data_IF_989015378548
#
_entry.id   IF_989015378548
#
_cell.length_a   1.000
_cell.length_b   1.000
_cell.length_c   1.000
_cell.angle_alpha   90.00
_cell.angle_beta   90.00
_cell.angle_gamma   90.00
#
_symmetry.space_group_name_H-M   'P 1'
#
loop_
_entity.id
_entity.type
_entity.pdbx_description
1 polymer ?
#
# COMPACT_ATOMS: atom_id res chain seq x y z
N UNK A 1 -7.36 -12.20 -0.93
CA UNK A 1 -6.74 -11.14 -0.52
C UNK A 1 -6.55 -10.15 -1.75
N UNK A 2 -6.51 -8.63 -1.60
CA UNK A 2 -6.75 -7.72 -3.07
C UNK A 2 -5.68 -8.09 -4.26
N UNK A 3 -6.29 -8.51 -5.22
CA UNK A 3 -5.76 -9.04 -6.50
C UNK A 3 -6.75 -8.80 -7.49
N UNK A 4 -6.59 -8.16 -8.64
CA UNK A 4 -7.50 -7.90 -10.08
C UNK A 4 -7.84 -8.92 -10.63
N UNK A 5 -9.16 -8.96 -10.87
CA UNK A 5 -10.21 -9.81 -11.42
C UNK A 5 -9.73 -10.66 -12.69
N UNK A 6 -9.31 -9.56 -13.34
CA UNK A 6 -8.80 -10.02 -14.56
C UNK A 6 -7.46 -9.48 -14.88
N UNK A 7 -6.51 -10.47 -15.39
CA UNK A 7 -5.22 -9.72 -15.98
C UNK A 7 -4.82 -9.64 -17.29
N UNK A 8 -4.22 -9.09 -18.10
CA UNK A 8 -4.01 -9.20 -19.82
C UNK A 8 -2.74 -10.24 -19.10
N UNK A 9 -1.87 -10.05 -18.47
CA UNK A 9 -0.35 -10.91 -18.34
C UNK A 9 -0.62 -11.38 -17.02
N UNK A 10 -0.19 -12.74 -16.69
CA UNK A 10 -0.15 -13.35 -15.11
C UNK A 10 0.85 -12.96 -14.97
N UNK A 11 1.87 -12.42 -15.60
CA UNK A 11 3.56 -12.47 -14.59
C UNK A 11 3.98 -11.09 -15.90
N UNK A 12 4.94 -10.34 -15.12
CA UNK A 12 5.33 -9.13 -15.85
C UNK A 12 6.88 -8.92 -15.18
N UNK A 13 7.74 -8.73 -16.00
CA UNK A 13 8.58 -8.43 -15.44
C UNK A 13 8.91 -6.97 -14.31
N UNK A 14 10.24 -7.51 -13.52
CA UNK A 14 10.38 -6.58 -12.34
C UNK A 14 10.82 -5.26 -12.76
N UNK A 15 10.09 -4.00 -12.81
CA UNK A 15 10.65 -2.63 -13.21
C UNK A 15 11.38 -2.24 -11.81
N UNK A 16 11.86 -0.74 -12.08
CA UNK A 16 12.76 -0.13 -11.48
C UNK A 16 11.28 0.92 -10.34
N UNK A 17 12.05 0.98 -9.51
CA UNK A 17 11.26 1.69 -8.36
C UNK A 17 11.81 3.19 -8.27
N UNK A 18 11.85 4.12 -9.46
CA UNK A 18 11.99 5.38 -9.04
C UNK A 18 10.64 6.41 -9.94
N UNK A 19 11.83 7.19 -9.50
CA UNK A 19 10.69 8.82 -9.46
C UNK A 19 9.80 8.80 -8.36
N UNK A 20 9.11 10.15 -8.89
CA UNK A 20 7.79 10.29 -7.55
C UNK A 20 6.85 10.48 -8.07
N UNK A 21 5.52 10.29 -6.94
CA UNK A 21 4.32 9.89 -7.65
C UNK A 21 3.84 11.62 -8.27
N UNK A 22 3.44 11.29 -9.38
CA UNK A 22 2.27 12.35 -10.10
C UNK A 22 1.28 12.64 -9.61
N UNK A 23 0.95 11.21 -9.28
CA UNK A 23 -0.91 11.11 -9.43
C UNK A 23 -0.75 10.41 -7.79
N UNK A 24 -1.87 10.91 -6.82
CA UNK A 24 -2.40 10.16 -5.64
C UNK A 24 -1.22 10.97 -4.84
N UNK A 25 -0.75 11.82 -4.82
CA UNK A 25 0.28 12.70 -3.82
C UNK A 25 -0.78 13.52 -3.23
N UNK A 26 -2.35 13.66 -3.22
CA UNK A 26 -2.89 14.79 -2.28
C UNK A 26 -4.21 13.65 -1.48
N UNK A 27 -4.46 13.95 -0.35
CA UNK A 27 -5.98 13.63 0.24
C UNK A 27 -7.35 14.10 -1.47
N UNK A 28 -7.66 13.06 -1.25
CA UNK A 28 -8.83 13.06 -2.29
C UNK A 28 -10.43 12.86 -1.41
N UNK A 29 -10.15 11.86 -0.75
CA UNK A 29 -11.71 10.99 0.06
C UNK A 29 -11.40 11.86 1.57
N UNK A 30 -10.56 11.64 2.56
CA UNK A 30 -10.67 11.82 3.31
C UNK A 30 -9.73 12.87 3.86
N UNK A 31 -9.91 12.81 5.08
CA UNK A 31 -9.43 14.58 6.00
C UNK A 31 -7.73 14.11 6.63
N UNK A 32 -7.58 12.82 6.36
CA UNK A 32 -6.00 12.48 7.09
C UNK A 32 -5.68 11.47 6.19
N UNK A 33 -4.44 11.01 6.27
CA UNK A 33 -3.84 10.25 5.12
C UNK A 33 -2.22 9.75 5.78
N UNK A 34 -1.88 8.61 5.38
CA UNK A 34 -0.82 8.06 5.26
C UNK A 34 0.01 7.71 3.98
N UNK A 35 1.02 8.82 4.11
CA UNK A 35 1.85 9.03 2.45
C UNK A 35 3.01 8.47 2.39
N UNK A 36 3.64 7.80 1.10
CA UNK A 36 4.96 6.83 1.27
C UNK A 36 6.05 8.17 1.43
N UNK A 37 7.04 7.76 2.20
CA UNK A 37 8.44 8.56 1.95
C UNK A 37 9.15 7.65 0.98
N UNK A 38 9.35 6.45 0.42
CA UNK A 38 10.27 5.83 -0.02
C UNK A 38 9.43 5.06 -1.61
N UNK A 39 10.01 4.78 -2.12
CA UNK A 39 9.73 3.82 -3.49
C UNK A 39 9.56 2.26 -2.35
N UNK A 40 8.50 1.49 -3.03
CA UNK A 40 8.43 0.24 -2.73
C UNK A 40 7.30 -0.70 -3.41
N UNK A 41 7.27 -1.61 -3.59
CA UNK A 41 6.44 -2.74 -3.81
C UNK A 41 5.95 -3.56 -2.49
N UNK A 42 4.13 -2.97 -2.08
CA UNK A 42 3.96 -3.26 -0.84
C UNK A 42 2.67 -4.33 -1.47
N UNK A 43 3.34 -5.40 -0.46
CA UNK A 43 1.94 -6.60 -1.00
C UNK A 43 0.85 -6.26 -1.09
N UNK A 44 -0.08 -7.47 -0.97
CA UNK A 44 -1.66 -7.55 -1.19
C UNK A 44 -1.37 -7.82 0.61
N UNK A 45 -0.58 -8.57 1.29
CA UNK A 45 -0.52 -9.19 2.62
C UNK A 45 -0.52 -8.02 3.39
N UNK A 46 0.71 -6.45 3.09
CA UNK A 46 1.31 -5.82 3.72
C UNK A 46 -0.38 -4.88 3.97
N UNK A 47 -1.21 -4.42 2.33
CA UNK A 47 -1.78 -3.61 2.47
C UNK A 47 -2.89 -3.93 3.86
N UNK A 48 -2.99 -5.53 3.42
CA UNK A 48 -4.01 -6.14 4.54
C UNK A 48 -4.27 -6.30 5.58
N UNK A 49 -2.87 -6.33 6.01
CA UNK A 49 -2.52 -5.85 7.68
C UNK A 49 -2.47 -4.60 8.05
N UNK A 50 -2.18 -3.32 7.03
CA UNK A 50 -2.21 -2.27 7.26
C UNK A 50 -3.73 -2.07 7.58
N UNK A 51 -4.63 -2.23 6.58
CA UNK A 51 -6.41 -2.81 7.14
C UNK A 51 -7.01 -2.87 8.11
N UNK A 52 -6.27 -4.17 8.44
CA UNK A 52 -7.03 -4.51 9.75
C UNK A 52 -6.22 -3.95 11.07
N UNK A 53 -5.16 -2.91 11.03
CA UNK A 53 -4.46 -2.61 11.97
C UNK A 53 -5.43 -1.40 12.59
N UNK A 54 -5.51 -0.45 10.64
CA UNK A 54 -6.91 0.43 11.33
C UNK A 54 -7.91 0.51 11.52
N UNK A 55 -8.47 -0.82 10.91
CA UNK A 55 -10.02 -0.42 11.25
C UNK A 55 -10.38 -1.33 12.96
N UNK A 56 -9.78 -2.26 13.11
CA UNK A 56 -9.11 -2.35 14.68
C UNK A 56 -9.47 -1.46 15.75
N UNK A 57 -8.34 -0.76 15.31
CA UNK A 57 -8.35 0.64 16.48
C UNK A 57 -9.19 1.40 16.53
N UNK A 58 -10.00 1.86 15.28
CA UNK A 58 -10.61 2.73 14.94
C UNK A 58 -12.29 2.43 15.35
N UNK A 59 -12.37 1.02 15.04
CA UNK A 59 -13.42 -0.26 15.25
C UNK A 59 -14.47 0.51 14.29
N UNK A 60 -15.96 0.87 14.77
CA UNK A 60 -16.79 0.93 14.16
C UNK A 60 -16.79 2.74 13.61
N UNK A 61 -16.23 3.58 13.95
CA UNK A 61 -16.11 5.00 13.78
C UNK A 61 -15.34 5.15 12.33
N UNK A 62 -15.49 6.14 11.54
CA UNK A 62 -14.93 6.74 10.90
C UNK A 62 -14.84 6.12 9.75
N UNK A 63 -14.06 6.09 8.45
CA UNK A 63 -14.36 5.56 6.98
C UNK A 63 -12.72 5.50 6.75
N UNK A 64 -12.57 4.56 5.82
CA UNK A 64 -11.31 3.88 5.59
C UNK A 64 -11.04 3.95 4.16
N UNK A 65 -10.12 4.87 3.46
CA UNK A 65 -10.22 4.48 1.79
C UNK A 65 -8.65 4.27 1.66
N UNK A 66 -8.32 2.95 0.72
CA UNK A 66 -7.35 2.17 0.34
C UNK A 66 -6.88 2.89 -1.12
N UNK A 67 -5.88 3.51 -1.43
CA UNK A 67 -5.42 4.19 -2.35
C UNK A 67 -4.97 3.75 -3.46
N UNK A 68 -4.16 2.33 -2.85
CA UNK A 68 -3.27 1.77 -3.52
C UNK A 68 -3.85 0.25 -3.98
N UNK A 69 -3.47 -0.34 -5.19
CA UNK A 69 -4.30 -1.46 -5.20
C UNK A 69 -3.16 -2.26 -6.12
N UNK A 70 -2.88 -4.02 -5.64
CA UNK A 70 -1.90 -4.62 -5.55
C UNK A 70 -1.91 -5.43 -7.04
N UNK A 71 -2.02 -5.00 -8.31
CA UNK A 71 -1.92 -4.74 -9.66
C UNK A 71 -1.07 -5.53 -10.57
N UNK A 72 0.40 -5.64 -9.49
CA UNK A 72 1.33 -5.95 -10.57
C UNK A 72 2.10 -7.42 -9.65
N UNK A 73 1.92 -8.62 -10.93
CA UNK A 73 2.18 -10.03 -10.14
C UNK A 73 3.50 -9.99 -9.81
N UNK A 74 4.30 -10.81 -8.75
CA UNK A 74 5.20 -10.71 -7.94
C UNK A 74 5.81 -12.50 -8.15
N UNK A 75 6.37 -13.02 -8.56
CA UNK A 75 7.14 -14.14 -9.17
C UNK A 75 8.40 -14.65 -8.16
N UNK A 76 7.84 -15.39 -6.76
CA UNK A 76 8.97 -15.47 -6.61
C UNK A 76 9.41 -16.73 -6.71
N UNK A 77 10.96 -17.04 -7.23
CA UNK A 77 12.02 -18.76 -7.72
C UNK A 77 11.48 -19.34 -6.46
N UNK A 78 11.22 -20.54 -6.48
CA UNK A 78 10.81 -21.92 -5.37
C UNK A 78 12.41 -22.44 -5.57
N UNK A 79 12.76 -22.33 -4.04
CA UNK A 79 14.09 -22.95 -3.73
C UNK A 79 14.92 -24.39 -4.38
N UNK A 80 13.58 -24.83 -4.96
CA UNK A 80 14.45 -26.17 -5.61
C UNK A 80 14.11 -26.10 -7.19
N UNK A 81 13.65 -24.68 -7.94
CA UNK A 81 13.48 -24.27 -8.95
C UNK A 81 15.03 -24.45 -9.65
N UNK A 82 15.44 -25.45 -10.42
CA UNK A 82 16.34 -25.32 -11.20
C UNK A 82 16.71 -24.12 -12.43
N UNK A 83 17.97 -23.63 -12.60
CA UNK A 83 18.27 -22.28 -13.53
C UNK A 83 17.45 -22.86 -14.96
N UNK A 84 16.58 -21.87 -15.85
CA UNK A 84 16.54 -21.97 -17.18
C UNK A 84 15.38 -22.56 -17.52
N UNK A 85 14.27 -22.32 -15.96
CA UNK A 85 12.26 -22.80 -16.35
C UNK A 85 11.92 -22.17 -16.47
N UNK A 86 11.80 -21.07 -16.64
CA UNK A 86 11.33 -19.79 -16.68
C UNK A 86 10.63 -19.27 -15.30
N UNK A 87 9.79 -18.48 -15.26
CA UNK A 87 9.29 -18.46 -14.34
C UNK A 87 8.43 -18.78 -13.69
N UNK A 88 8.10 -18.96 -11.89
CA UNK A 88 7.31 -19.67 -11.41
C UNK A 88 5.51 -19.16 -11.65
N UNK A 89 4.62 -19.28 -10.93
CA UNK A 89 3.46 -18.83 -10.68
C UNK A 89 3.23 -18.08 -10.09
N UNK A 90 2.66 -16.76 -9.85
CA UNK A 90 2.61 -15.48 -9.23
C UNK A 90 2.46 -15.99 -7.69
N UNK A 91 3.21 -15.64 -6.78
CA UNK A 91 3.07 -15.48 -5.59
C UNK A 91 2.25 -15.08 -4.68
N UNK A 92 2.58 -13.65 -5.27
CA UNK A 92 1.97 -12.65 -4.21
C UNK A 92 1.75 -11.35 -5.47
N UNK A 93 0.64 -10.43 -5.42
CA UNK A 93 0.15 -8.90 -6.09
C UNK A 93 1.19 -7.79 -4.97
N UNK A 94 1.59 -7.07 -6.07
CA UNK A 94 2.56 -5.95 -5.69
C UNK A 94 1.71 -4.35 -5.70
N UNK A 95 1.60 -3.44 -5.26
CA UNK A 95 1.38 -2.34 -5.72
C UNK A 95 2.71 -1.32 -5.79
N UNK A 96 2.96 -1.15 -6.79
CA UNK A 96 4.72 -0.11 -7.05
C UNK A 96 3.98 1.34 -6.28
N UNK A 97 4.73 1.51 -5.80
CA UNK A 97 4.16 2.86 -4.66
C UNK A 97 5.46 3.69 -4.56
N UNK A 98 5.36 5.10 -5.55
CA UNK A 98 6.59 6.08 -5.47
C UNK A 98 6.22 6.82 -4.05
N UNK A 99 7.59 7.77 -3.45
CA UNK A 99 7.44 8.53 -2.88
C UNK A 99 6.32 9.96 -2.97
N UNK A 100 5.66 10.35 -2.05
CA UNK A 100 4.81 11.02 -2.22
C UNK A 100 3.23 10.82 -2.69
N UNK A 101 3.72 9.32 -2.90
CA UNK A 101 1.78 8.44 -2.86
C UNK A 101 1.70 8.46 -1.34
N UNK A 102 -0.11 8.97 -1.53
CA UNK A 102 -1.08 8.52 -0.20
C UNK A 102 -1.80 7.63 -0.24
N UNK A 103 -1.03 6.57 0.64
CA UNK A 103 -1.62 5.07 0.17
C UNK A 103 -3.07 4.67 0.91
N UNK A 104 -3.45 5.52 2.21
CA UNK A 104 -4.34 5.54 2.70
C UNK A 104 -4.91 6.62 3.32
N UNK A 105 -6.42 6.99 3.29
CA UNK A 105 -7.18 7.54 4.06
C UNK A 105 -7.85 7.47 4.75
N UNK A 106 -8.48 8.31 5.14
CA UNK A 106 -9.32 8.27 6.72
C UNK A 106 -9.91 9.83 7.26
N UNK A 107 -11.32 9.42 7.37
CA UNK A 107 -12.43 10.37 7.90
C UNK A 107 -13.40 9.99 9.01
N UNK A 108 -13.90 10.90 10.00
CA UNK A 108 -14.75 10.58 10.82
C UNK A 108 -14.28 10.50 12.12
N UNK A 109 -12.85 10.44 12.47
CA UNK A 109 -12.16 10.46 13.57
C UNK A 109 -11.77 11.36 13.74
N UNK A 110 -11.18 12.10 15.26
CA UNK A 110 -10.55 12.62 15.57
C UNK A 110 -9.08 12.74 14.93
N UNK A 111 -8.02 13.80 15.16
CA UNK A 111 -6.86 13.69 14.70
C UNK A 111 -6.17 12.45 15.89
N UNK A 112 -6.36 13.00 16.85
CA UNK A 112 -5.30 11.75 17.72
C UNK A 112 -5.55 10.46 17.27
N UNK A 113 -6.71 10.02 17.28
CA UNK A 113 -7.20 9.01 16.39
C UNK A 113 -6.47 8.05 15.27
N UNK A 114 -6.42 9.29 14.07
CA UNK A 114 -6.31 8.89 13.02
C UNK A 114 -4.53 9.43 12.98
N UNK A 115 -3.96 10.17 13.78
CA UNK A 115 -2.19 9.60 14.12
C UNK A 115 -1.93 8.55 14.51
N UNK A 116 -2.57 7.70 15.51
CA UNK A 116 -2.36 6.75 16.08
C UNK A 116 -2.85 5.67 14.67
N UNK A 117 -3.73 5.46 14.86
CA UNK A 117 -3.97 4.38 13.82
C UNK A 117 -3.20 4.51 12.43
N UNK A 118 -2.86 5.35 12.00
CA UNK A 118 -1.80 5.16 11.09
C UNK A 118 -0.23 5.14 11.49
N UNK A 119 -0.40 5.30 12.70
CA UNK A 119 0.90 5.03 13.10
C UNK A 119 1.08 3.22 13.38
N UNK A 120 0.15 2.76 13.33
CA UNK A 120 0.03 1.18 13.60
C UNK A 120 0.20 0.75 12.21
N UNK A 121 -0.95 1.37 11.45
CA UNK A 121 -1.10 0.88 9.96
C UNK A 121 0.87 0.47 9.22
N UNK A 122 1.68 2.27 9.32
CA UNK A 122 2.90 1.70 9.40
C UNK A 122 3.87 0.39 9.94
N UNK A 123 3.78 0.37 10.88
CA UNK A 123 4.37 -0.74 10.96
C UNK A 123 4.18 -2.21 10.61
N UNK A 124 3.06 -2.06 9.67
CA UNK A 124 2.96 -3.13 9.01
C UNK A 124 3.41 -2.87 7.28
N UNK A 125 3.86 -1.69 7.03
CA UNK A 125 4.56 -1.35 5.23
C UNK A 125 6.14 -1.51 5.56
N UNK A 126 7.08 -2.08 4.40
CA UNK A 126 8.25 -1.56 4.24
C UNK A 126 9.01 -0.48 4.45
N UNK A 127 8.25 0.61 4.60
CA UNK A 127 8.91 1.60 4.02
C UNK A 127 8.80 2.68 5.62
N UNK A 128 9.35 3.86 4.95
CA UNK A 128 8.72 5.23 6.45
C UNK A 128 7.96 6.21 5.33
N UNK A 129 6.87 6.37 6.46
CA UNK A 129 5.84 7.13 6.19
C UNK A 129 5.46 8.19 6.39
N UNK A 130 4.15 9.03 6.42
CA UNK A 130 4.15 10.36 7.27
C UNK A 130 2.42 10.64 6.95
N UNK A 131 2.38 10.87 8.22
CA UNK A 131 0.96 11.00 8.51
C UNK A 131 0.85 12.46 7.98
N UNK A 132 -0.44 12.82 7.06
CA UNK A 132 -0.70 13.67 6.59
C UNK A 132 -2.13 14.58 6.63
N UNK A 133 -2.35 15.35 6.63
CA UNK A 133 -3.88 16.50 7.17
C UNK A 133 -4.34 17.30 5.90
N UNK A 134 -5.56 17.34 5.92
CA UNK A 134 -5.91 18.61 4.60
C UNK A 134 -5.51 19.64 4.48
N UNK A 135 -5.48 20.09 5.74
CA UNK A 135 -4.55 21.59 6.51
C UNK A 135 -3.20 21.08 6.08
N UNK A 136 -2.73 20.29 6.18
CA UNK A 136 -1.13 20.56 5.91
C UNK A 136 -0.21 19.23 6.38
N UNK A 137 0.82 19.06 6.57
CA UNK A 137 1.48 18.01 7.18
C UNK A 137 1.59 18.42 8.69
N UNK A 138 2.30 17.14 9.47
CA UNK A 138 2.47 17.46 10.51
C UNK A 138 3.53 16.50 10.88
#
# INVERSE_FOLDING_TARGET
>A
MLMPKKVKYRKQQRGRRRGKAWRGGELSFGEYGLKALEPAWITDRQIEASRVAITRFIKRGGKLWIRIFPDKPFTKKPAETRMGKGKGAPEHWVAVVKPGRVMFEMAGVDLATASEAMELASHKLPIRTKFVTRAGSL
#
